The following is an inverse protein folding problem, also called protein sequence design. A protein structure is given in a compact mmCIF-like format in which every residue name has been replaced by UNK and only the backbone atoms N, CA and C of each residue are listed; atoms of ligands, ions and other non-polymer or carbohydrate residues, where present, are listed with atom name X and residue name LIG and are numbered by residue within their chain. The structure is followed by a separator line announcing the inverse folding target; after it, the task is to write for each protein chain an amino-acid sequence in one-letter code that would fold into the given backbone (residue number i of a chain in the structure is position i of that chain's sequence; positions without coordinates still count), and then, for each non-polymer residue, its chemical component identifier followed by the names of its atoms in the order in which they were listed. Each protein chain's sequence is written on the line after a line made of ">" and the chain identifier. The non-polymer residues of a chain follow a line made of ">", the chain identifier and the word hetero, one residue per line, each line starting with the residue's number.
data_IF_653400894176
#
_entry.id   IF_653400894176
#
_cell.length_a   1.000
_cell.length_b   1.000
_cell.length_c   1.000
_cell.angle_alpha   90.00
_cell.angle_beta   90.00
_cell.angle_gamma   90.00
#
_symmetry.space_group_name_H-M   'P 1'
#
loop_
_entity.id
_entity.type
_entity.pdbx_description
1 polymer ?
#
# COMPACT_ATOMS: atom_id res chain seq x y z
N UNK A 1 10.14 15.87 -16.19
CA UNK A 1 9.04 15.88 -15.76
C UNK A 1 9.05 15.37 -13.58
N UNK A 2 8.29 16.40 -13.13
CA UNK A 2 8.69 16.17 -12.02
C UNK A 2 6.84 16.20 -11.46
N UNK A 3 6.02 15.02 -11.87
CA UNK A 3 4.89 15.14 -11.46
C UNK A 3 4.34 14.09 -10.43
N UNK A 4 3.33 13.94 -9.67
CA UNK A 4 2.92 12.39 -9.80
C UNK A 4 2.71 11.93 -10.56
N UNK A 5 3.13 10.74 -10.84
CA UNK A 5 2.75 9.52 -12.09
C UNK A 5 1.27 9.48 -12.16
N UNK A 6 0.64 9.41 -10.44
CA UNK A 6 -0.88 9.27 -10.82
C UNK A 6 -1.51 10.38 -11.27
N UNK A 7 -1.21 11.35 -11.58
CA UNK A 7 -1.40 12.48 -12.31
C UNK A 7 -1.96 12.31 -13.79
N UNK A 8 -1.27 11.33 -14.41
CA UNK A 8 -1.31 10.76 -15.55
C UNK A 8 -2.66 10.09 -16.13
N UNK A 9 -3.79 10.46 -16.70
CA UNK A 9 -5.02 10.20 -16.70
C UNK A 9 -4.14 8.50 -17.31
N UNK A 10 -3.74 8.38 -18.14
CA UNK A 10 -3.28 7.10 -18.85
C UNK A 10 -2.75 5.99 -18.17
N UNK A 11 -2.02 6.60 -16.86
CA UNK A 11 -1.73 5.54 -15.48
C UNK A 11 -3.32 5.14 -15.16
N UNK A 12 -3.76 6.04 -14.91
CA UNK A 12 -5.02 5.61 -13.74
C UNK A 12 -5.79 4.52 -14.78
N UNK A 13 -5.77 4.79 -16.23
CA UNK A 13 -6.67 3.93 -16.91
C UNK A 13 -6.56 2.73 -17.09
N UNK A 14 -4.69 2.83 -17.19
CA UNK A 14 -3.98 1.43 -17.56
C UNK A 14 -4.57 0.50 -16.20
N UNK A 15 -4.22 1.27 -14.68
CA UNK A 15 -4.81 0.13 -13.32
C UNK A 15 -6.16 -0.27 -13.43
N UNK A 16 -7.00 0.70 -14.50
CA UNK A 16 -7.87 -0.09 -14.00
C UNK A 16 -8.11 -1.40 -15.15
N UNK A 17 -7.68 -0.72 -16.43
CA UNK A 17 -8.06 -1.62 -17.19
C UNK A 17 -7.24 -3.23 -17.22
N UNK A 18 -6.28 -3.26 -16.50
CA UNK A 18 -4.96 -4.33 -15.72
C UNK A 18 -6.04 -4.83 -14.57
N UNK A 19 -7.03 -4.11 -13.61
CA UNK A 19 -7.70 -4.61 -12.93
C UNK A 19 -8.80 -5.34 -13.32
N UNK A 20 -9.77 -4.88 -14.18
CA UNK A 20 -10.73 -5.26 -15.07
C UNK A 20 -10.22 -7.21 -15.97
N UNK A 21 -9.24 -6.77 -16.10
CA UNK A 21 -8.58 -8.15 -17.25
C UNK A 21 -8.57 -9.06 -15.81
N UNK A 22 -7.78 -8.71 -14.93
CA UNK A 22 -7.77 -9.63 -13.82
C UNK A 22 -8.80 -10.32 -13.20
N UNK A 23 -10.39 -8.95 -12.74
CA UNK A 23 -11.17 -9.50 -11.95
C UNK A 23 -11.99 -10.45 -13.18
N UNK A 24 -11.75 -10.31 -14.74
CA UNK A 24 -12.25 -11.98 -15.33
C UNK A 24 -11.99 -12.67 -15.76
N UNK A 25 -10.84 -12.88 -15.58
CA UNK A 25 -9.63 -14.36 -15.40
C UNK A 25 -9.36 -15.39 -14.04
N UNK A 26 -9.31 -14.58 -13.01
CA UNK A 26 -9.03 -15.14 -11.63
C UNK A 26 -10.53 -15.51 -10.89
N UNK A 27 -10.27 -16.84 -10.85
CA UNK A 27 -11.29 -16.95 -9.54
C UNK A 27 -11.05 -16.80 -8.07
N UNK A 28 -11.08 -15.98 -7.73
CA UNK A 28 -10.66 -15.60 -6.78
C UNK A 28 -10.69 -14.04 -6.34
N UNK A 29 -10.21 -14.08 -4.62
CA UNK A 29 -10.23 -11.94 -4.38
C UNK A 29 -8.60 -11.73 -4.79
N UNK A 30 -8.81 -10.66 -5.54
CA UNK A 30 -7.70 -9.57 -5.85
C UNK A 30 -7.70 -8.63 -4.77
N UNK A 31 -6.02 -8.90 -4.24
CA UNK A 31 -5.40 -8.03 -3.51
C UNK A 31 -4.76 -6.69 -4.38
N UNK A 32 -5.46 -5.58 -4.60
CA UNK A 32 -4.13 -4.45 -4.95
C UNK A 32 -3.87 -3.22 -3.84
N UNK A 33 -2.34 -3.99 -3.34
CA UNK A 33 -1.60 -2.71 -2.44
C UNK A 33 -1.44 -1.22 -3.31
N UNK A 34 -2.24 -0.57 -3.27
CA UNK A 34 -1.64 1.09 -3.82
C UNK A 34 -2.04 1.79 -2.66
N UNK A 35 -1.63 3.20 -3.10
CA UNK A 35 -2.11 4.32 -2.36
C UNK A 35 -2.54 5.12 -3.32
N UNK A 36 -3.83 5.17 -3.23
CA UNK A 36 -4.62 6.61 -4.14
C UNK A 36 -5.62 7.38 -2.95
N UNK A 37 -5.29 8.18 -3.21
CA UNK A 37 -5.58 9.19 -1.61
C UNK A 37 -6.16 10.73 -2.39
N UNK A 38 -6.62 10.91 -3.48
CA UNK A 38 -7.28 11.60 -4.54
C UNK A 38 -8.45 11.35 -5.12
N UNK A 39 -9.73 12.01 -4.20
CA UNK A 39 -11.18 11.35 -4.09
C UNK A 39 -11.03 11.44 -6.22
N UNK A 40 -10.99 11.94 -6.82
CA UNK A 40 -11.44 12.28 -8.62
C UNK A 40 -10.89 11.15 -9.24
N UNK A 41 -8.86 10.35 -8.39
CA UNK A 41 -8.70 9.45 -9.32
C UNK A 41 -9.28 8.16 -8.43
N UNK A 42 -9.34 8.67 -7.49
CA UNK A 42 -10.37 6.79 -6.96
C UNK A 42 -11.26 6.51 -7.38
N UNK A 43 -12.21 7.59 -7.96
CA UNK A 43 -13.68 7.39 -8.61
C UNK A 43 -13.49 7.34 -10.19
N UNK A 44 -11.92 7.30 -10.86
CA UNK A 44 -11.87 6.58 -11.99
C UNK A 44 -11.16 5.45 -12.17
N UNK A 45 -10.58 5.14 -11.61
CA UNK A 45 -10.38 3.46 -10.86
C UNK A 45 -11.39 3.08 -9.95
N UNK A 46 -12.04 2.88 -8.51
CA UNK A 46 -12.25 1.92 -7.84
C UNK A 46 -13.83 2.60 -8.43
N UNK A 47 -14.55 3.27 -8.28
CA UNK A 47 -15.31 3.83 -9.02
C UNK A 47 -16.17 3.30 -10.23
N UNK A 48 -15.48 3.26 -11.28
CA UNK A 48 -15.47 2.43 -12.19
C UNK A 48 -15.36 1.60 -12.57
N UNK A 49 -14.51 0.48 -11.55
CA UNK A 49 -14.72 -1.03 -11.18
C UNK A 49 -16.22 -1.44 -10.60
N UNK A 50 -16.64 -0.57 -9.47
CA UNK A 50 -17.99 -0.74 -8.79
C UNK A 50 -19.04 -0.45 -10.03
N UNK A 51 -18.89 0.70 -10.81
CA UNK A 51 -20.08 0.79 -11.65
C UNK A 51 -20.28 -0.31 -12.86
N UNK A 52 -18.84 -1.39 -13.23
CA UNK A 52 -18.93 -2.05 -14.21
C UNK A 52 -19.34 -3.56 -13.11
N UNK A 53 -19.54 -3.61 -12.03
CA UNK A 53 -20.38 -4.44 -11.00
C UNK A 53 -19.19 -4.98 -10.01
N UNK A 54 -18.12 -4.87 -10.11
CA UNK A 54 -17.08 -5.68 -9.18
C UNK A 54 -17.39 -5.47 -7.81
N UNK A 55 -17.37 -6.06 -6.85
CA UNK A 55 -17.75 -5.89 -5.62
C UNK A 55 -15.98 -5.19 -4.85
N UNK A 56 -15.63 -4.29 -5.31
CA UNK A 56 -14.13 -3.07 -4.59
C UNK A 56 -14.59 -2.74 -3.69
N UNK A 57 -13.62 -3.80 -2.53
CA UNK A 57 -13.52 -3.22 -1.05
C UNK A 57 -12.35 -2.40 -0.86
N UNK A 58 -12.29 -1.37 -0.73
CA UNK A 58 -11.23 -0.27 -0.18
C UNK A 58 -10.89 -0.28 1.51
N UNK A 59 -9.90 -0.28 1.51
CA UNK A 59 -9.29 -0.41 2.92
C UNK A 59 -7.80 1.25 3.15
N UNK A 60 -8.27 1.85 4.19
CA UNK A 60 -7.20 2.84 4.22
C UNK A 60 -6.37 2.33 5.44
N UNK A 61 -5.25 1.72 5.41
CA UNK A 61 -4.54 1.66 6.64
C UNK A 61 -3.83 2.46 7.39
N UNK A 62 -4.54 3.07 8.02
CA UNK A 62 -3.98 4.40 8.75
C UNK A 62 -3.05 4.14 9.70
N UNK A 63 -2.21 4.95 9.97
CA UNK A 63 -1.56 4.89 11.18
C UNK A 63 -0.89 6.45 11.73
N UNK A 64 -0.40 6.58 12.96
CA UNK A 64 0.18 7.63 13.46
C UNK A 64 1.29 7.75 12.77
N UNK A 65 1.17 9.25 12.58
CA UNK A 65 2.31 9.88 11.45
C UNK A 65 3.71 9.53 11.78
N UNK A 66 4.06 9.45 13.55
CA UNK A 66 5.47 9.00 14.24
C UNK A 66 5.58 7.59 13.92
N UNK A 67 4.46 6.47 13.97
CA UNK A 67 4.74 5.29 13.14
C UNK A 67 5.03 5.08 11.85
N UNK A 68 4.51 5.86 10.86
CA UNK A 68 4.63 6.01 9.54
C UNK A 68 6.32 6.23 9.27
N UNK A 69 6.56 7.50 9.91
CA UNK A 69 8.30 7.63 9.80
C UNK A 69 9.33 6.60 9.89
N UNK A 70 9.06 6.20 11.66
CA UNK A 70 9.51 5.23 12.13
C UNK A 70 9.49 3.58 10.79
N UNK A 71 8.41 3.28 10.36
CA UNK A 71 8.49 2.42 9.31
C UNK A 71 9.74 2.65 8.06
N UNK A 72 9.12 4.18 7.82
CA UNK A 72 9.97 4.53 6.27
C UNK A 72 11.14 4.97 6.95
N UNK A 73 11.53 5.08 7.97
CA UNK A 73 13.34 4.94 8.40
C UNK A 73 14.00 3.27 8.32
N UNK A 74 13.01 2.72 8.62
CA UNK A 74 13.67 0.97 8.85
C UNK A 74 13.55 0.89 7.64
N UNK A 75 12.65 1.24 6.57
CA UNK A 75 12.65 0.79 5.12
C UNK A 75 14.06 1.05 4.29
N UNK A 76 13.98 2.60 4.41
CA UNK A 76 15.37 3.57 4.02
C UNK A 76 16.76 2.71 5.08
N UNK A 77 17.10 2.88 5.75
CA UNK A 77 18.02 1.85 6.44
C UNK A 77 18.28 0.57 5.66
N UNK A 78 17.12 -0.02 5.21
CA UNK A 78 17.40 -1.48 4.31
C UNK A 78 18.16 -1.10 3.00
N UNK A 79 17.66 0.26 2.40
CA UNK A 79 18.37 0.70 0.97
C UNK A 79 19.38 1.68 1.66
N UNK A 80 19.97 2.32 2.42
CA UNK A 80 20.66 3.27 3.21
C UNK A 80 21.84 2.44 3.41
N UNK A 81 22.15 0.75 3.37
CA UNK A 81 22.75 -0.26 3.02
C UNK A 81 23.27 -0.76 2.07
N UNK A 82 22.48 0.05 0.85
CA UNK A 82 22.93 -0.06 -0.72
C UNK A 82 23.51 1.11 -1.14
N UNK A 83 23.10 2.15 -0.48
CA UNK A 83 24.03 3.27 -1.13
C UNK A 83 24.60 4.11 -0.15
N UNK A 84 26.14 3.93 -0.11
CA UNK A 84 27.25 4.91 0.61
C UNK A 84 27.23 5.52 -0.55
N UNK A 85 26.58 6.91 -0.36
CA UNK A 85 26.55 7.95 -1.11
C UNK A 85 25.70 8.94 -0.79
N UNK A 86 26.01 9.81 -0.75
CA UNK A 86 25.43 11.42 -0.42
C UNK A 86 24.50 11.91 0.73
N UNK A 87 24.51 12.20 1.61
CA UNK A 87 23.89 12.61 2.88
C UNK A 87 22.77 13.87 2.38
N UNK A 88 22.91 14.67 1.30
CA UNK A 88 21.84 15.74 0.48
C UNK A 88 21.09 14.96 -0.33
N UNK A 89 21.51 13.78 -0.61
CA UNK A 89 19.87 12.92 -1.22
C UNK A 89 19.34 12.68 -0.24
N UNK A 90 19.23 12.09 0.96
CA UNK A 90 18.38 11.70 2.18
C UNK A 90 17.55 12.92 2.39
N UNK A 91 18.25 13.95 3.23
CA UNK A 91 17.18 14.82 3.37
C UNK A 91 15.81 15.40 2.45
N UNK A 92 16.57 15.44 1.31
CA UNK A 92 15.70 16.01 0.35
C UNK A 92 14.56 14.69 -0.19
N UNK A 93 14.81 13.44 -0.05
CA UNK A 93 14.02 12.30 -0.23
C UNK A 93 13.55 12.43 1.28
N UNK A 94 13.50 12.83 2.20
CA UNK A 94 13.00 12.82 3.77
C UNK A 94 11.76 13.91 3.46
N UNK A 95 12.00 15.04 2.98
CA UNK A 95 11.22 16.09 2.99
C UNK A 95 9.88 15.69 1.86
N UNK A 96 10.32 15.14 0.81
CA UNK A 96 9.38 14.98 -0.32
C UNK A 96 8.47 13.64 0.42
N UNK A 97 9.37 12.72 1.02
CA UNK A 97 8.27 11.30 1.97
C UNK A 97 7.48 12.26 2.96
N UNK A 98 8.03 12.43 3.58
CA UNK A 98 7.10 13.86 5.00
C UNK A 98 5.79 14.25 4.31
N UNK A 99 6.20 15.17 2.86
CA UNK A 99 5.16 15.87 2.22
C UNK A 99 4.14 15.56 2.05
N UNK A 100 4.77 14.18 1.42
CA UNK A 100 3.41 13.02 0.92
C UNK A 100 2.69 12.41 2.06
N UNK A 101 3.18 12.22 2.97
CA UNK A 101 2.84 11.27 4.26
C UNK A 101 1.90 11.73 4.87
N UNK A 102 2.09 13.48 5.04
CA UNK A 102 1.20 14.08 5.91
C UNK A 102 0.12 14.66 4.73
N UNK A 103 0.00 14.97 3.52
CA UNK A 103 -0.69 14.67 2.49
C UNK A 103 -1.58 13.58 2.31
N UNK A 104 -1.24 12.24 2.23
CA UNK A 104 -1.87 10.74 2.44
C UNK A 104 -2.61 10.77 3.55
N UNK A 105 -2.29 10.91 4.93
CA UNK A 105 -3.15 10.87 5.96
C UNK A 105 -3.74 11.74 6.45
N UNK A 106 -4.27 12.52 5.80
CA UNK A 106 -5.21 13.85 5.86
C UNK A 106 -6.10 13.81 4.50
N UNK A 107 -5.58 13.14 3.34
CA UNK A 107 -6.62 12.63 2.60
C UNK A 107 -7.81 11.60 2.84
N UNK A 108 -6.77 10.48 3.04
CA UNK A 108 -7.34 9.15 3.20
C UNK A 108 -8.33 9.44 4.73
N UNK A 109 -8.14 9.90 5.60
CA UNK A 109 -9.46 10.51 6.02
C UNK A 109 -11.06 10.22 6.00
N UNK A 110 -10.98 11.23 4.67
CA UNK A 110 -12.33 11.07 3.88
C UNK A 110 -13.02 10.35 3.83
N UNK A 111 -14.47 9.96 3.71
CA UNK A 111 -15.39 9.39 4.38
C UNK A 111 -15.53 7.96 2.44
N UNK A 112 -14.72 8.49 1.32
CA UNK A 112 -14.56 8.04 0.34
C UNK A 112 -13.70 6.98 0.12
N UNK A 113 -12.97 6.85 1.09
CA UNK A 113 -11.75 5.58 1.89
C UNK A 113 -12.68 4.59 2.47
N UNK A 114 -14.12 4.76 3.00
CA UNK A 114 -15.19 4.51 3.81
C UNK A 114 -14.23 2.63 4.56
N UNK A 115 -13.36 2.39 5.53
CA UNK A 115 -12.81 1.77 6.01
C UNK A 115 -11.17 2.00 6.27
N UNK A 116 -11.29 2.87 7.58
CA UNK A 116 -10.09 2.73 8.44
C UNK A 116 -9.53 1.98 9.08
N UNK A 117 -8.44 1.20 9.11
CA UNK A 117 -7.57 0.07 10.14
C UNK A 117 -6.52 0.88 10.63
N UNK A 118 -6.79 1.32 11.82
CA UNK A 118 -5.69 1.51 12.65
C UNK A 118 -4.68 0.80 12.82
N UNK A 119 -3.37 0.77 12.25
CA UNK A 119 -2.43 0.08 12.48
C UNK A 119 -0.95 -0.20 13.32
N UNK A 120 -0.93 0.73 14.23
CA UNK A 120 0.05 1.48 15.56
C UNK A 120 -0.06 -0.47 16.26
N UNK A 121 -1.36 -0.32 16.97
CA UNK A 121 -0.92 -1.58 17.74
C UNK A 121 -1.92 -3.22 17.19
N UNK A 122 -2.10 -3.13 15.93
CA UNK A 122 -2.23 -4.17 15.84
C UNK A 122 -1.10 -5.08 14.50
N UNK A 123 -0.60 -6.62 15.09
CA UNK A 123 -0.07 -7.43 14.32
C UNK A 123 -0.72 -7.42 12.62
N UNK A 124 0.65 -7.72 12.43
CA UNK A 124 -0.22 -8.04 10.35
C UNK A 124 -0.93 -9.18 10.24
N UNK A 125 -0.75 -10.34 11.45
CA UNK A 125 -2.27 -11.28 11.27
C UNK A 125 -3.69 -10.67 11.50
N UNK A 126 -3.64 -9.76 12.73
CA UNK A 126 -4.99 -9.20 13.09
C UNK A 126 -5.52 -8.14 12.17
N UNK A 127 -4.24 -7.40 11.44
CA UNK A 127 -4.92 -6.53 10.27
C UNK A 127 -5.15 -7.27 9.34
N UNK A 128 -4.64 -8.24 8.90
CA UNK A 128 -5.12 -9.14 7.63
C UNK A 128 -6.44 -10.13 8.30
N UNK A 129 -6.71 -10.58 9.38
CA UNK A 129 -8.02 -10.87 9.81
C UNK A 129 -8.95 -10.34 9.66
N UNK A 130 -8.81 -8.75 10.44
CA UNK A 130 -9.98 -7.39 10.45
C UNK A 130 -10.48 -7.71 8.97
N UNK A 131 -9.34 -7.25 7.41
CA UNK A 131 -9.64 -6.83 6.47
C UNK A 131 -10.44 -8.10 5.70
N UNK A 132 -10.56 -9.58 5.80
CA UNK A 132 -10.85 -10.70 5.70
C UNK A 132 -12.14 -10.73 5.96
N UNK A 133 -12.20 -10.57 7.49
CA UNK A 133 -14.03 -10.40 8.52
C UNK A 133 -14.56 -9.09 7.40
N UNK A 134 -14.22 -8.22 7.17
CA UNK A 134 -14.87 -6.98 6.85
C UNK A 134 -14.93 -7.72 5.14
N UNK A 135 -14.60 -8.15 4.08
CA UNK A 135 -14.61 -8.65 3.16
C UNK A 135 -15.27 -10.09 3.29
N UNK A 136 -15.98 -10.43 4.23
CA UNK A 136 -17.02 -11.63 3.60
C UNK A 136 -15.75 -13.03 3.63
N UNK A 137 -14.57 -13.07 3.70
CA UNK A 137 -13.29 -14.28 3.42
C UNK A 137 -12.86 -15.15 4.71
N UNK A 138 -12.93 -16.07 4.93
CA UNK A 138 -12.03 -16.81 6.39
C UNK A 138 -10.90 -16.95 5.39
N UNK A 139 -10.22 -16.63 6.22
CA UNK A 139 -8.50 -17.03 5.77
C UNK A 139 -8.32 -18.38 6.71
N UNK A 140 -7.34 -19.54 5.94
CA UNK A 140 -6.79 -20.23 6.07
C UNK A 140 -5.89 -19.49 7.31
N UNK A 141 -5.57 -21.07 8.17
CA UNK A 141 -4.74 -21.23 9.54
C UNK A 141 -3.64 -20.07 9.02
N UNK A 142 -2.82 -19.21 9.70
CA UNK A 142 -1.52 -18.92 9.55
C UNK A 142 -0.69 -19.71 9.79
N UNK A 143 0.35 -20.94 9.05
CA UNK A 143 1.23 -21.41 9.86
C UNK A 143 2.39 -21.45 9.82
N UNK A 144 2.53 -20.16 9.19
CA UNK A 144 4.20 -19.38 9.30
C UNK A 144 4.04 -19.08 10.74
N UNK A 145 4.95 -19.36 11.77
CA UNK A 145 5.02 -19.17 13.08
C UNK A 145 5.72 -17.82 13.36
N UNK A 146 5.62 -17.37 13.64
CA UNK A 146 5.31 -15.46 14.30
C UNK A 146 6.90 -15.00 13.88
N UNK A 147 8.05 -16.35 14.11
CA UNK A 147 9.23 -16.01 13.63
C UNK A 147 9.85 -16.68 12.75
N UNK A 148 9.29 -17.28 11.66
CA UNK A 148 9.21 -17.64 10.22
C UNK A 148 8.45 -16.36 9.07
N UNK A 149 7.54 -15.50 9.70
CA UNK A 149 6.76 -14.53 9.26
C UNK A 149 7.43 -13.92 9.04
N UNK A 150 8.44 -13.14 10.42
CA UNK A 150 9.59 -12.23 10.49
C UNK A 150 10.73 -12.66 9.58
N UNK A 151 11.42 -13.49 9.84
CA UNK A 151 12.52 -14.25 8.63
C UNK A 151 12.53 -14.12 7.03
N UNK A 152 11.11 -14.74 6.82
CA UNK A 152 11.01 -14.70 5.18
C UNK A 152 10.62 -12.78 5.30
N UNK A 153 10.41 -11.83 5.27
CA UNK A 153 9.90 -10.44 5.46
C UNK A 153 11.53 -10.03 5.36
N UNK A 154 12.92 -10.34 6.23
CA UNK A 154 13.85 -9.80 5.84
C UNK A 154 14.42 -10.68 5.01
N UNK A 155 14.27 -12.19 4.69
CA UNK A 155 14.71 -12.38 2.76
C UNK A 155 13.91 -12.00 2.11
N UNK A 156 12.47 -11.66 1.87
CA UNK A 156 11.78 -10.36 0.85
C UNK A 156 12.50 -9.57 0.34
N UNK A 157 13.00 -8.82 1.98
CA UNK A 157 14.08 -7.78 1.26
C UNK A 157 14.88 -7.61 0.80
N UNK A 158 16.02 -8.98 1.11
CA UNK A 158 17.32 -9.49 0.67
C UNK A 158 17.13 -10.31 -0.64
N UNK A 159 15.46 -10.59 -1.33
CA UNK A 159 15.82 -11.07 -2.13
C UNK A 159 15.31 -10.03 -3.33
N UNK A 160 15.31 -8.49 -3.32
CA UNK A 160 15.05 -7.71 -4.01
C UNK A 160 16.79 -7.05 -4.53
N UNK A 161 17.49 -7.68 -3.63
CA UNK A 161 19.28 -7.20 -3.97
C UNK A 161 19.70 -7.82 -4.76
N UNK A 162 18.88 -8.02 -6.43
CA UNK A 162 19.46 -8.38 -7.49
C UNK A 162 21.10 -8.22 -7.55
N UNK A 163 21.68 -8.83 -7.40
CA UNK A 163 23.65 -8.49 -7.36
C UNK A 163 23.21 -8.66 -8.67
N UNK A 164 23.07 -7.58 -9.71
CA UNK A 164 23.49 -7.69 -11.62
C UNK A 164 24.75 -6.28 -11.65
#
# INVERSE_FOLDING_TARGET
>A
MRGDFQDLRAWRQGVREVLELVLARHEGPVIAPMTVVEPGYFREIVGRLRDGGHDVRHFALMAERETVLRRLRERGFGRAMQFVAGKAGSLRFESFAVAKLDHCLERLRGDEFAEHVWTDRLTIPQVAEHVAASAGLTLTPNTDSALRGYARRAWTGIKHIRLS
#
